data_IF_132756145174
#
_entry.id   IF_132756145174
#
_cell.length_a   1.000
_cell.length_b   1.000
_cell.length_c   1.000
_cell.angle_alpha   90.00
_cell.angle_beta   90.00
_cell.angle_gamma   90.00
#
_symmetry.space_group_name_H-M   'P 1'
#
loop_
_entity.id
_entity.type
_entity.pdbx_description
1 polymer ?
#
# COMPACT_ATOMS: atom_id res chain seq x y z
N UNK A 1 -2.18 -12.92 -7.34
CA UNK A 1 -1.51 -14.58 -7.98
C UNK A 1 -2.60 -14.82 -8.29
N UNK A 2 -3.77 -15.18 -9.24
CA UNK A 2 -4.95 -15.56 -9.60
C UNK A 2 -5.32 -15.49 -10.90
N UNK A 3 -6.62 -16.70 -11.63
CA UNK A 3 -6.54 -16.36 -12.60
C UNK A 3 -7.67 -14.98 -13.17
N UNK A 4 -8.12 -14.25 -12.54
CA UNK A 4 -8.60 -12.93 -12.88
C UNK A 4 -7.76 -11.92 -13.23
N UNK A 5 -6.53 -11.97 -12.24
CA UNK A 5 -4.95 -11.32 -12.36
C UNK A 5 -4.14 -11.69 -13.76
N UNK A 6 -4.03 -13.00 -13.98
CA UNK A 6 -3.56 -13.68 -14.99
C UNK A 6 -4.24 -13.47 -16.49
N UNK A 7 -5.85 -13.54 -16.27
CA UNK A 7 -6.43 -12.81 -17.66
C UNK A 7 -6.63 -11.58 -17.91
N UNK A 8 -6.17 -10.66 -16.94
CA UNK A 8 -5.65 -9.25 -17.00
C UNK A 8 -4.11 -9.06 -17.31
N UNK A 9 -3.39 -9.65 -17.17
CA UNK A 9 -2.17 -9.67 -18.07
C UNK A 9 -2.36 -9.84 -18.99
N UNK A 10 -2.97 -11.33 -19.88
CA UNK A 10 -3.54 -11.57 -21.42
C UNK A 10 -3.71 -10.82 -22.16
N UNK A 11 -4.75 -9.64 -21.59
CA UNK A 11 -5.23 -8.66 -22.31
C UNK A 11 -4.39 -7.38 -22.35
N UNK A 12 -3.46 -7.05 -21.50
CA UNK A 12 -2.51 -6.05 -21.32
C UNK A 12 -1.33 -6.10 -22.55
N UNK A 13 -1.09 -7.67 -22.45
CA UNK A 13 0.11 -8.06 -23.48
C UNK A 13 -0.40 -8.45 -24.56
N UNK A 14 -1.46 -8.76 -24.89
CA UNK A 14 -1.77 -8.44 -26.31
C UNK A 14 -1.74 -6.83 -26.31
N UNK A 15 -2.09 -6.22 -26.25
CA UNK A 15 -2.42 -5.05 -26.36
C UNK A 15 -1.02 -4.47 -26.73
N UNK A 16 0.13 -4.87 -25.80
CA UNK A 16 1.58 -4.41 -26.10
C UNK A 16 2.05 -5.34 -27.16
N UNK A 17 1.74 -6.65 -27.53
CA UNK A 17 2.32 -7.19 -29.01
C UNK A 17 1.53 -6.62 -29.82
N UNK A 18 0.24 -5.75 -30.15
CA UNK A 18 -0.20 -5.22 -30.89
C UNK A 18 0.25 -3.91 -31.07
N UNK A 19 0.75 -3.28 -30.02
CA UNK A 19 1.51 -1.47 -29.97
C UNK A 19 3.41 -2.14 -30.82
N UNK A 20 3.70 -3.63 -31.06
CA UNK A 20 5.21 -3.61 -31.28
C UNK A 20 6.17 -3.54 -30.54
N UNK A 21 5.77 -3.52 -29.21
CA UNK A 21 6.53 -3.22 -27.96
C UNK A 21 7.05 -4.92 -27.38
N UNK A 22 8.38 -4.64 -27.34
CA UNK A 22 9.14 -5.60 -26.43
C UNK A 22 8.84 -6.33 -25.06
N UNK A 23 8.58 -7.03 -24.95
CA UNK A 23 8.04 -7.62 -23.35
C UNK A 23 8.86 -8.78 -22.90
N UNK A 24 9.03 -8.90 -21.66
CA UNK A 24 9.96 -9.36 -20.99
C UNK A 24 9.06 -9.71 -19.39
N UNK A 25 9.49 -10.68 -18.89
CA UNK A 25 9.39 -11.43 -17.61
C UNK A 25 10.16 -11.55 -17.19
N UNK A 26 10.03 -10.91 -14.96
CA UNK A 26 11.08 -10.94 -14.20
C UNK A 26 10.88 -12.65 -13.70
N UNK A 27 11.58 -13.05 -12.36
CA UNK A 27 11.42 -13.86 -12.13
C UNK A 27 10.08 -14.12 -11.00
N UNK A 28 9.58 -13.01 -10.81
CA UNK A 28 8.28 -12.93 -10.16
C UNK A 28 7.29 -12.98 -10.97
N UNK A 29 7.05 -13.21 -12.09
CA UNK A 29 6.26 -12.99 -13.37
C UNK A 29 5.76 -11.62 -13.44
N UNK A 30 6.41 -10.52 -13.10
CA UNK A 30 6.17 -9.04 -13.59
C UNK A 30 6.22 -8.87 -14.92
N UNK A 31 5.53 -7.90 -15.59
CA UNK A 31 5.62 -7.89 -17.36
C UNK A 31 5.85 -6.75 -17.19
N UNK A 32 6.86 -6.57 -18.34
CA UNK A 32 7.75 -5.26 -18.65
C UNK A 32 7.22 -4.82 -20.22
N UNK A 33 7.18 -4.27 -20.31
CA UNK A 33 6.50 -3.76 -22.42
C UNK A 33 7.37 -2.59 -22.70
N UNK A 34 8.42 -2.35 -23.25
CA UNK A 34 9.28 -1.37 -23.79
C UNK A 34 9.05 -0.75 -25.10
N UNK A 35 9.47 0.25 -25.06
CA UNK A 35 9.00 0.92 -26.01
C UNK A 35 10.93 1.39 -26.31
N UNK A 36 11.44 0.94 -27.19
CA UNK A 36 13.11 1.18 -26.94
C UNK A 36 13.62 2.74 -27.51
N UNK A 37 14.13 3.24 -26.69
CA UNK A 37 14.67 4.91 -27.42
C UNK A 37 15.92 4.59 -28.31
N UNK A 38 16.46 5.63 -28.08
CA UNK A 38 17.55 5.76 -28.98
C UNK A 38 19.00 5.64 -28.39
N UNK A 39 19.40 5.66 -26.90
CA UNK A 39 19.82 4.91 -26.49
C UNK A 39 19.49 3.92 -25.42
N UNK A 40 19.93 2.45 -25.78
CA UNK A 40 19.11 1.57 -24.42
C UNK A 40 19.99 1.29 -23.79
N UNK A 41 21.40 1.62 -23.34
CA UNK A 41 22.40 1.43 -22.78
C UNK A 41 21.97 2.49 -21.14
N UNK A 42 21.39 4.01 -21.97
CA UNK A 42 20.89 4.84 -20.53
C UNK A 42 19.42 4.21 -19.71
N UNK A 43 19.95 4.37 -18.68
CA UNK A 43 18.61 4.41 -17.19
C UNK A 43 17.42 4.80 -18.05
N UNK A 44 16.36 3.62 -17.88
CA UNK A 44 15.35 3.93 -18.58
C UNK A 44 14.04 4.87 -18.01
N UNK A 45 13.20 5.12 -18.67
CA UNK A 45 12.15 5.58 -17.68
C UNK A 45 11.24 4.58 -17.52
N UNK A 46 10.73 4.15 -16.18
CA UNK A 46 9.43 3.26 -15.59
C UNK A 46 8.21 3.79 -15.45
N UNK A 47 6.64 3.58 -16.03
CA UNK A 47 5.31 3.53 -15.65
C UNK A 47 5.01 2.33 -15.33
N UNK A 48 3.98 2.86 -14.86
CA UNK A 48 3.22 1.22 -14.48
C UNK A 48 2.30 1.17 -13.02
N UNK A 49 2.33 0.43 -13.22
CA UNK A 49 1.29 0.08 -11.29
C UNK A 49 1.12 -1.50 -11.52
N UNK A 50 0.10 -2.12 -10.82
CA UNK A 50 -0.47 -3.33 -10.81
C UNK A 50 -1.78 -3.97 -11.11
N UNK A 51 -2.25 -5.03 -11.57
CA UNK A 51 -3.45 -5.03 -11.96
C UNK A 51 -4.25 -6.03 -11.02
N UNK A 52 -3.81 -7.03 -10.00
CA UNK A 52 -4.45 -7.00 -8.95
C UNK A 52 -5.79 -6.36 -8.13
N UNK A 53 -6.23 -7.06 -7.11
CA UNK A 53 -7.76 -6.03 -6.60
C UNK A 53 -7.62 -6.72 -5.46
N UNK A 54 -8.21 -5.65 -4.70
CA UNK A 54 -8.46 -6.45 -2.97
C UNK A 54 -10.42 -6.98 -3.60
N UNK A 55 -10.54 -7.55 -2.47
CA UNK A 55 -12.13 -8.58 -2.61
C UNK A 55 -13.03 -7.66 -2.57
N UNK A 56 -13.95 -7.26 -3.57
CA UNK A 56 -14.68 -5.98 -4.13
C UNK A 56 -14.10 -4.67 -4.38
N UNK A 57 -13.05 -4.75 -5.01
CA UNK A 57 -12.08 -3.65 -5.28
C UNK A 57 -12.61 -2.63 -6.64
N UNK A 58 -12.64 -1.40 -6.32
CA UNK A 58 -13.10 -0.87 -7.96
C UNK A 58 -12.35 -1.21 -9.32
N UNK A 59 -12.54 -0.58 -10.61
CA UNK A 59 -12.28 -1.29 -11.46
C UNK A 59 -10.80 -0.22 -12.05
N UNK A 60 -10.43 0.31 -11.54
CA UNK A 60 -9.38 1.53 -12.37
C UNK A 60 -8.23 1.26 -11.10
N UNK A 61 -8.34 0.82 -10.08
CA UNK A 61 -6.93 0.75 -9.12
C UNK A 61 -6.04 0.07 -9.87
N UNK A 62 -4.94 0.28 -9.58
CA UNK A 62 -3.68 -0.47 -10.37
C UNK A 62 -3.69 -0.23 -11.75
N UNK A 63 -4.99 -0.81 -12.23
CA UNK A 63 -5.44 -0.72 -13.65
C UNK A 63 -4.96 0.46 -14.59
N UNK A 64 -5.44 1.81 -14.10
CA UNK A 64 -5.29 2.62 -14.48
C UNK A 64 -3.83 3.38 -14.44
N UNK A 65 -2.96 3.08 -14.02
CA UNK A 65 -1.02 2.92 -14.36
C UNK A 65 -0.79 2.32 -14.89
N UNK A 66 -1.16 0.93 -15.12
CA UNK A 66 -0.51 0.20 -16.50
C UNK A 66 -1.05 0.72 -17.53
N UNK A 67 -2.65 0.97 -18.13
CA UNK A 67 -3.08 1.46 -19.32
C UNK A 67 -2.43 2.61 -19.10
N UNK A 68 -2.48 3.78 -18.18
CA UNK A 68 -1.75 5.37 -18.45
C UNK A 68 -0.06 5.06 -19.24
N UNK A 69 0.33 4.09 -18.98
CA UNK A 69 1.92 4.15 -18.93
C UNK A 69 1.75 2.91 -20.80
N UNK A 70 0.52 2.28 -20.96
CA UNK A 70 0.65 2.23 -22.50
C UNK A 70 0.42 2.80 -23.19
N UNK A 71 -0.71 3.89 -22.59
CA UNK A 71 -1.71 5.02 -23.59
C UNK A 71 -0.05 6.06 -23.75
N UNK A 72 0.74 6.18 -22.73
CA UNK A 72 1.79 7.38 -22.82
C UNK A 72 2.72 6.97 -24.21
N UNK A 73 2.94 5.48 -24.10
CA UNK A 73 3.60 4.96 -25.12
C UNK A 73 3.09 5.00 -26.47
N UNK A 74 1.88 4.66 -26.28
CA UNK A 74 0.99 4.87 -28.07
C UNK A 74 1.05 6.65 -28.49
N UNK A 75 1.11 7.44 -27.33
CA UNK A 75 1.37 8.53 -27.72
C UNK A 75 2.32 9.16 -28.55
N UNK A 76 3.63 8.40 -28.08
CA UNK A 76 4.83 8.81 -28.69
C UNK A 76 4.90 7.89 -29.81
N UNK A 77 4.48 6.78 -29.84
CA UNK A 77 4.62 6.14 -31.62
C UNK A 77 3.66 7.18 -32.59
N UNK A 78 2.54 7.38 -31.83
CA UNK A 78 1.69 8.07 -32.77
C UNK A 78 2.11 9.36 -33.11
N UNK A 79 2.94 10.20 -32.28
CA UNK A 79 3.50 11.63 -32.83
C UNK A 79 4.90 11.24 -33.13
N UNK A 80 5.13 10.24 -33.95
CA UNK A 80 6.60 9.78 -34.28
C UNK A 80 7.47 10.28 -33.69
N UNK A 81 7.93 10.14 -32.18
CA UNK A 81 8.88 9.99 -30.95
C UNK A 81 9.96 9.47 -30.69
N UNK A 82 10.51 9.19 -31.01
CA UNK A 82 11.69 7.75 -30.61
C UNK A 82 12.38 8.65 -29.40
N UNK A 83 12.26 7.91 -27.81
CA UNK A 83 12.67 8.70 -26.73
C UNK A 83 14.21 8.98 -27.02
N UNK A 84 14.47 9.26 -26.00
CA UNK A 84 15.89 9.42 -25.94
C UNK A 84 16.11 8.27 -25.15
N UNK A 85 16.19 7.48 -24.16
CA UNK A 85 16.62 5.99 -23.56
C UNK A 85 15.35 5.00 -23.60
N UNK A 86 15.24 4.13 -23.25
CA UNK A 86 14.19 3.07 -23.23
C UNK A 86 12.87 3.70 -22.29
N UNK A 87 11.27 3.29 -22.81
CA UNK A 87 10.31 3.82 -21.98
C UNK A 87 9.63 2.03 -21.60
N UNK A 88 9.40 2.37 -20.50
CA UNK A 88 8.89 0.73 -20.26
C UNK A 88 7.67 0.86 -19.17
N UNK A 89 6.68 0.52 -20.12
CA UNK A 89 5.57 -0.08 -18.55
C UNK A 89 5.70 -1.61 -18.04
N UNK A 90 5.68 -1.20 -16.43
CA UNK A 90 5.30 -2.39 -15.93
C UNK A 90 4.38 -2.99 -15.47
N UNK A 91 4.11 -4.11 -15.35
CA UNK A 91 2.57 -4.54 -14.69
C UNK A 91 2.94 -5.46 -13.60
N UNK A 92 2.77 -4.79 -12.50
CA UNK A 92 3.43 -4.98 -11.18
C UNK A 92 2.33 -6.20 -10.68
N UNK A 93 3.27 -7.73 -9.86
CA UNK A 93 2.30 -8.72 -9.40
C UNK A 93 2.07 -8.35 -7.99
N UNK A 94 0.55 -8.61 -7.60
CA UNK A 94 0.11 -8.71 -6.15
C UNK A 94 0.99 -7.60 -5.63
N UNK A 95 0.21 -6.48 -5.79
CA UNK A 95 0.77 -5.09 -4.63
C UNK A 95 0.20 -5.67 -3.54
N UNK A 96 -1.53 -5.71 -3.71
CA UNK A 96 -2.28 -5.77 -2.67
C UNK A 96 -2.07 -6.94 -1.75
N UNK A 97 -1.85 -6.48 -0.37
CA UNK A 97 -1.35 -7.18 0.69
C UNK A 97 -2.36 -8.09 1.33
N UNK A 98 -3.63 -8.00 0.94
CA UNK A 98 -4.99 -8.88 1.52
C UNK A 98 -5.31 -10.35 1.37
N UNK A 99 -4.85 -10.78 -0.03
CA UNK A 99 -4.26 -11.94 -0.67
C UNK A 99 -3.63 -12.96 0.45
N UNK A 100 -2.34 -12.25 0.92
CA UNK A 100 -1.35 -13.26 1.82
C UNK A 100 -0.68 -12.65 2.83
N UNK A 101 -1.03 -11.60 3.23
CA UNK A 101 -0.53 -10.77 3.87
C UNK A 101 1.00 -10.61 4.17
N UNK A 102 1.18 -10.40 2.99
CA UNK A 102 2.73 -9.85 2.29
C UNK A 102 2.32 -8.67 1.70
N UNK A 103 3.21 -7.42 1.91
CA UNK A 103 2.89 -6.70 0.86
C UNK A 103 3.83 -5.97 -0.22
N UNK A 104 3.51 -5.54 -1.24
CA UNK A 104 4.61 -5.13 -2.64
C UNK A 104 5.09 -6.42 -3.20
N UNK A 105 4.12 -7.68 -3.14
CA UNK A 105 5.33 -8.70 -3.57
C UNK A 105 5.92 -8.97 -4.79
N UNK A 106 5.50 -8.16 -6.21
CA UNK A 106 5.75 -7.66 -7.09
C UNK A 106 7.16 -6.94 -7.07
N UNK A 107 6.77 -6.18 -6.96
CA UNK A 107 8.04 -4.97 -6.78
C UNK A 107 9.17 -5.48 -5.94
N UNK A 108 9.12 -6.16 -4.80
CA UNK A 108 10.32 -6.61 -3.87
C UNK A 108 10.99 -8.12 -4.79
N UNK A 109 10.41 -8.54 -5.34
CA UNK A 109 10.51 -9.94 -6.22
C UNK A 109 11.37 -9.26 -7.35
N UNK A 110 10.64 -7.86 -8.09
CA UNK A 110 12.04 -7.46 -8.56
C UNK A 110 13.20 -6.63 -8.46
N UNK A 111 13.16 -6.43 -7.05
CA UNK A 111 14.13 -5.91 -6.70
C UNK A 111 15.13 -7.24 -5.41
N UNK A 112 14.56 -8.30 -5.54
CA UNK A 112 15.54 -8.99 -4.97
C UNK A 112 15.02 -9.42 -3.10
N UNK A 113 14.09 -8.45 -2.79
CA UNK A 113 14.66 -8.06 -1.31
C UNK A 113 12.74 -8.48 -0.87
N UNK A 114 11.84 -9.58 -2.01
CA UNK A 114 10.81 -10.03 -0.62
C UNK A 114 11.50 -10.77 0.45
N UNK A 115 10.51 -10.40 1.84
CA UNK A 115 11.02 -10.71 3.21
C UNK A 115 11.32 -12.80 3.21
N UNK A 116 12.14 -12.73 3.95
CA UNK A 116 12.30 -14.58 4.40
C UNK A 116 10.44 -14.73 4.76
N UNK A 117 10.88 -15.93 4.57
CA UNK A 117 9.49 -16.67 5.04
C UNK A 117 8.00 -16.49 3.95
N UNK A 118 8.32 -15.45 2.89
CA UNK A 118 7.22 -14.68 2.34
C UNK A 118 6.50 -15.77 0.89
N UNK A 119 7.44 -16.55 0.84
CA UNK A 119 6.95 -17.90 -0.20
C UNK A 119 6.04 -18.57 0.39
N UNK A 120 6.22 -18.85 1.72
CA UNK A 120 5.28 -20.16 2.40
C UNK A 120 3.98 -19.45 3.05
N UNK A 121 3.72 -17.77 2.83
CA UNK A 121 2.78 -17.19 3.01
C UNK A 121 1.57 -17.89 2.98
N UNK A 122 0.55 -18.07 3.54
CA UNK A 122 -1.00 -18.76 2.91
C UNK A 122 -1.58 -17.68 2.61
N UNK A 123 -2.56 -18.32 1.30
CA UNK A 123 -3.72 -17.63 0.64
C UNK A 123 -4.29 -17.19 1.67
N UNK A 124 -5.41 -16.77 1.85
CA UNK A 124 -5.85 -16.08 2.97
C UNK A 124 -7.31 -16.98 2.88
N UNK A 125 -7.58 -17.41 1.49
CA UNK A 125 -9.23 -18.31 1.09
C UNK A 125 -8.73 -19.37 0.98
N UNK A 126 -7.65 -19.74 0.08
CA UNK A 126 -7.29 -21.62 -0.34
C UNK A 126 -6.25 -22.11 0.94
N UNK A 127 -5.81 -21.09 1.83
CA UNK A 127 -4.45 -21.90 2.78
C UNK A 127 -3.02 -22.70 1.82
N UNK A 128 -3.40 -22.43 0.58
CA UNK A 128 -1.90 -22.51 -0.29
C UNK A 128 -0.73 -21.55 -0.05
N UNK A 129 0.03 -22.23 -0.17
CA UNK A 129 1.50 -20.73 -0.30
C UNK A 129 1.53 -20.22 -1.53
N UNK A 130 1.69 -18.88 -0.80
CA UNK A 130 2.42 -17.96 -2.42
C UNK A 130 3.23 -18.61 -3.26
N UNK A 131 4.13 -19.45 -2.72
CA UNK A 131 5.39 -19.78 -4.10
C UNK A 131 4.19 -21.02 -5.38
N UNK A 132 3.68 -21.70 -5.04
CA UNK A 132 2.17 -21.99 -5.59
C UNK A 132 1.92 -21.30 -6.73
N UNK A 133 1.14 -20.34 -5.93
CA UNK A 133 0.11 -19.10 -6.95
C UNK A 133 1.38 -18.75 -8.02
N UNK A 134 2.53 -17.99 -7.42
CA UNK A 134 3.61 -17.76 -8.03
C UNK A 134 3.93 -18.66 -9.42
N UNK A 135 4.44 -19.96 -9.24
CA UNK A 135 4.80 -20.70 -10.05
C UNK A 135 3.58 -20.88 -11.13
N UNK A 136 2.45 -21.35 -10.75
CA UNK A 136 1.24 -21.44 -11.88
C UNK A 136 0.71 -20.06 -12.36
N UNK A 137 1.49 -18.79 -12.45
CA UNK A 137 2.24 -17.72 -12.52
C UNK A 137 3.46 -17.76 -13.60
N UNK A 138 3.89 -18.69 -14.13
CA UNK A 138 5.14 -18.54 -14.79
C UNK A 138 5.96 -17.43 -13.74
N UNK A 139 5.97 -17.51 -12.62
CA UNK A 139 7.05 -17.25 -11.64
C UNK A 139 8.56 -18.60 -11.71
N UNK A 140 9.75 -18.03 -11.45
CA UNK A 140 10.71 -18.79 -11.48
C UNK A 140 11.33 -18.78 -10.01
N UNK A 141 10.51 -19.58 -9.21
CA UNK A 141 10.15 -19.44 -7.82
C UNK A 141 11.84 -20.10 -7.20
N UNK A 142 13.12 -20.29 -7.85
CA UNK A 142 14.37 -20.90 -7.50
C UNK A 142 15.02 -19.64 -7.20
N UNK A 143 14.95 -18.51 -7.96
CA UNK A 143 15.63 -16.90 -8.43
C UNK A 143 14.58 -16.61 -7.13
N UNK A 144 13.80 -16.36 -7.24
CA UNK A 144 13.01 -15.39 -6.25
C UNK A 144 13.85 -16.02 -4.93
N UNK A 145 13.83 -17.32 -4.49
CA UNK A 145 14.08 -17.54 -3.21
C UNK A 145 15.82 -17.45 -3.22
N UNK A 146 16.21 -17.16 -3.83
CA UNK A 146 18.23 -16.79 -4.11
C UNK A 146 18.35 -15.26 -3.83
N UNK A 147 16.33 -14.86 -3.87
CA UNK A 147 17.01 -13.00 -4.02
C UNK A 147 17.42 -12.72 -5.07
N UNK A 148 17.77 -13.37 -6.73
CA UNK A 148 18.19 -12.82 -7.07
C UNK A 148 17.23 -11.19 -8.00
N UNK A 149 17.98 -10.48 -7.90
CA UNK A 149 16.99 -8.76 -8.37
C UNK A 149 16.90 -9.43 -10.02
N UNK A 150 16.15 -8.51 -10.59
CA UNK A 150 15.96 -8.26 -12.34
C UNK A 150 16.20 -6.64 -12.44
N UNK A 151 15.74 -5.79 -11.41
CA UNK A 151 15.77 -4.52 -11.51
C UNK A 151 17.07 -4.20 -10.15
N UNK A 152 18.12 -3.24 -11.12
CA UNK A 152 18.86 -2.35 -10.42
C UNK A 152 17.98 -1.14 -10.42
N UNK A 153 17.95 -0.24 -9.15
CA UNK A 153 17.93 1.14 -9.16
C UNK A 153 18.73 2.17 -10.02
N UNK A 154 19.79 1.67 -10.06
CA UNK A 154 20.41 2.77 -11.08
C UNK A 154 20.14 2.87 -12.44
N UNK A 155 19.12 1.38 -12.75
CA UNK A 155 19.05 1.48 -14.45
C UNK A 155 17.73 2.05 -14.67
N UNK A 156 17.23 2.76 -14.06
CA UNK A 156 15.91 3.61 -13.68
C UNK A 156 16.29 4.59 -13.24
N UNK A 157 15.67 5.74 -14.28
CA UNK A 157 15.91 7.09 -14.08
C UNK A 157 15.04 7.71 -13.76
N UNK A 158 13.79 7.61 -13.76
CA UNK A 158 12.33 7.48 -13.19
C UNK A 158 11.44 6.96 -13.02
N UNK A 159 10.46 6.75 -12.40
CA UNK A 159 9.86 5.45 -12.10
C UNK A 159 8.14 6.65 -12.13
N UNK A 160 6.94 6.32 -12.99
CA UNK A 160 5.85 7.20 -12.60
C UNK A 160 4.62 6.39 -12.50
N UNK A 161 3.96 6.69 -11.59
CA UNK A 161 2.59 5.85 -11.81
C UNK A 161 1.42 6.87 -11.33
N UNK A 162 0.32 6.54 -12.33
CA UNK A 162 -1.28 7.08 -12.49
C UNK A 162 -1.48 6.09 -11.51
N UNK A 163 -2.15 7.10 -10.43
CA UNK A 163 -3.33 6.04 -9.70
C UNK A 163 -4.34 6.97 -9.30
N UNK A 164 -5.38 6.10 -8.88
CA UNK A 164 -6.57 6.38 -8.35
C UNK A 164 -6.51 7.30 -7.17
N UNK A 165 -7.26 8.23 -7.15
CA UNK A 165 -7.00 9.04 -5.13
C UNK A 165 -7.33 8.56 -4.58
N UNK A 166 -8.36 7.49 -4.45
CA UNK A 166 -8.85 6.62 -3.38
C UNK A 166 -9.74 7.72 -2.40
N UNK A 167 -10.18 9.08 -2.64
CA UNK A 167 -10.75 9.74 -1.71
C UNK A 167 -11.29 10.40 -3.15
N UNK A 168 -12.23 11.83 -2.11
CA UNK A 168 -13.03 12.90 -3.12
C UNK A 168 -12.80 13.89 -3.00
N UNK A 169 -11.71 14.36 -2.99
CA UNK A 169 -10.95 15.70 -2.34
C UNK A 169 -10.75 16.49 -4.42
N UNK A 170 -10.36 15.83 -4.97
CA UNK A 170 -10.05 16.08 -6.29
C UNK A 170 -11.09 16.49 -6.93
N UNK A 171 -12.36 15.68 -7.12
CA UNK A 171 -13.46 15.83 -7.63
C UNK A 171 -14.47 17.15 -6.69
N UNK A 172 -14.63 17.15 -5.21
CA UNK A 172 -15.18 18.47 -4.87
C UNK A 172 -13.90 19.55 -5.24
N UNK A 173 -12.69 19.49 -5.30
CA UNK A 173 -12.09 20.89 -5.95
C UNK A 173 -12.20 20.79 -7.56
N UNK A 174 -13.33 20.27 -8.18
CA UNK A 174 -13.12 20.36 -9.36
C UNK A 174 -11.87 20.36 -10.63
N UNK A 175 -11.22 19.57 -9.71
CA UNK A 175 -9.53 18.94 -10.31
C UNK A 175 -9.67 17.66 -11.40
N UNK A 176 -8.75 17.97 -12.34
CA UNK A 176 -8.55 16.64 -13.10
C UNK A 176 -7.63 15.74 -12.64
N UNK A 177 -6.87 16.36 -11.98
CA UNK A 177 -5.63 15.60 -11.25
C UNK A 177 -4.80 16.26 -10.45
N UNK A 178 -3.66 15.44 -9.26
CA UNK A 178 -3.09 15.71 -8.53
C UNK A 178 -1.55 15.46 -8.50
N UNK A 179 -0.48 16.23 -8.33
CA UNK A 179 0.97 15.26 -8.18
C UNK A 179 1.28 15.11 -6.57
N UNK A 180 1.43 14.19 -6.63
CA UNK A 180 2.26 13.66 -4.97
C UNK A 180 3.23 13.93 -4.72
N UNK A 181 3.37 14.54 -3.55
CA UNK A 181 4.63 15.38 -3.17
C UNK A 181 5.77 13.77 -2.65
N UNK A 182 4.74 12.63 -1.98
CA UNK A 182 5.38 11.72 -1.53
C UNK A 182 4.22 10.68 -0.74
N UNK A 183 4.58 9.66 -0.68
CA UNK A 183 4.15 8.55 -0.17
C UNK A 183 4.43 8.26 1.49
N UNK A 184 3.05 8.29 2.54
CA UNK A 184 3.00 8.54 3.95
C UNK A 184 3.75 7.30 4.17
N UNK A 185 4.83 7.00 5.51
CA UNK A 185 4.96 5.93 5.87
C UNK A 185 4.09 5.68 7.01
N UNK A 186 4.32 4.49 7.65
CA UNK A 186 3.73 4.39 8.26
C UNK A 186 4.06 3.18 9.80
N UNK A 187 3.55 2.52 10.91
CA UNK A 187 3.51 2.00 11.53
C UNK A 187 2.04 1.50 12.28
N UNK A 188 2.71 0.05 12.18
CA UNK A 188 1.01 -1.46 12.04
C UNK A 188 1.34 -1.93 13.49
N UNK A 189 0.04 -2.19 14.31
CA UNK A 189 0.28 -3.17 14.87
C UNK A 189 -0.89 -3.83 14.89
N UNK A 190 -0.87 -5.61 13.92
CA UNK A 190 -1.94 -6.28 13.03
C UNK A 190 -2.70 -6.53 14.35
N UNK A 191 -1.94 -7.08 15.27
CA UNK A 191 -2.93 -7.45 16.59
C UNK A 191 -2.30 -7.58 17.77
N UNK A 192 -3.36 -6.32 18.21
CA UNK A 192 -3.34 -5.58 19.72
C UNK A 192 -4.56 -6.30 20.43
N UNK A 193 -3.87 -6.89 21.72
CA UNK A 193 -4.82 -7.40 22.46
C UNK A 193 -5.17 -6.33 24.16
N UNK A 194 -5.63 -6.09 24.24
CA UNK A 194 -6.33 -5.81 25.77
C UNK A 194 -6.97 -6.74 26.41
N UNK A 195 -6.64 -6.76 27.78
CA UNK A 195 -6.87 -7.64 28.72
C UNK A 195 -7.48 -7.18 30.15
N UNK A 196 -8.27 -7.27 30.15
CA UNK A 196 -8.96 -7.30 31.89
C UNK A 196 -9.59 -8.11 31.82
N UNK A 197 -10.86 -8.31 32.80
CA UNK A 197 -11.58 -9.45 33.66
C UNK A 197 -13.11 -9.67 33.01
N UNK A 198 -13.34 -10.50 32.86
CA UNK A 198 -14.64 -11.17 32.48
C UNK A 198 -15.05 -11.22 34.07
N UNK A 199 -16.42 -10.38 33.76
CA UNK A 199 -17.49 -10.65 35.09
C UNK A 199 -18.79 -10.39 34.30
N UNK A 200 -19.91 -10.87 35.42
CA UNK A 200 -21.49 -10.62 35.04
C UNK A 200 -21.86 -9.38 34.90
N UNK A 201 -22.65 -9.10 34.11
CA UNK A 201 -23.20 -7.34 33.98
C UNK A 201 -23.54 -6.96 35.24
N UNK A 202 -23.95 -7.34 36.15
CA UNK A 202 -24.38 -7.04 37.63
C UNK A 202 -23.12 -6.57 38.57
N UNK A 203 -21.59 -6.57 37.93
CA UNK A 203 -20.48 -6.27 39.17
C UNK A 203 -20.40 -4.43 39.17
N UNK A 204 -20.57 -3.81 39.96
CA UNK A 204 -20.66 -2.25 40.10
C UNK A 204 -18.88 -2.22 39.14
N UNK A 205 -19.37 -0.89 38.82
CA UNK A 205 -18.52 0.19 37.58
C UNK A 205 -16.90 -0.01 38.05
N UNK A 206 -16.71 0.34 39.52
CA UNK A 206 -15.20 0.13 40.58
C UNK A 206 -14.90 -0.46 40.42
N UNK A 207 -15.28 -1.75 40.51
CA UNK A 207 -14.28 -2.96 40.64
C UNK A 207 -14.44 -4.05 38.97
N UNK A 208 -14.98 -2.89 37.83
CA UNK A 208 -14.67 -3.48 36.16
C UNK A 208 -13.34 -3.42 35.80
N UNK A 209 -12.67 -4.65 35.08
CA UNK A 209 -11.31 -4.09 34.06
C UNK A 209 -12.30 -4.66 32.50
N UNK A 210 -12.86 -3.43 32.20
CA UNK A 210 -13.59 -3.83 31.10
C UNK A 210 -13.21 -3.33 29.94
N UNK A 211 -12.48 -5.09 28.87
CA UNK A 211 -11.68 -4.25 27.89
C UNK A 211 -12.35 -3.60 27.18
N UNK A 212 -13.68 -4.01 26.81
CA UNK A 212 -14.56 -2.91 25.57
C UNK A 212 -14.03 -1.49 25.51
N UNK A 213 -14.38 -1.41 27.06
CA UNK A 213 -13.94 0.14 27.22
C UNK A 213 -13.28 1.00 27.30
N UNK A 214 -12.22 -0.01 27.58
CA UNK A 214 -10.74 0.32 27.31
C UNK A 214 -9.96 0.58 25.49
N UNK A 215 -10.96 -0.45 25.01
CA UNK A 215 -10.86 -0.52 23.65
C UNK A 215 -11.81 1.11 23.22
N UNK A 216 -12.74 1.40 23.43
CA UNK A 216 -13.33 2.55 23.25
C UNK A 216 -12.93 3.97 23.00
N UNK A 217 -11.79 3.60 24.44
CA UNK A 217 -10.98 4.95 24.89
C UNK A 217 -10.05 5.16 24.14
N UNK A 218 -9.60 4.07 23.84
CA UNK A 218 -8.66 3.92 22.58
C UNK A 218 -8.74 4.80 21.60
N UNK A 219 -10.30 4.00 21.18
CA UNK A 219 -10.17 5.18 19.54
C UNK A 219 -10.12 5.74 19.84
N UNK A 220 -11.46 6.59 20.73
CA UNK A 220 -11.55 8.02 20.54
C UNK A 220 -10.15 8.92 20.99
N UNK A 221 -9.41 8.19 22.17
CA UNK A 221 -7.97 8.93 21.80
C UNK A 221 -7.23 9.19 20.32
N UNK A 222 -7.36 8.10 19.64
CA UNK A 222 -6.85 8.12 18.70
C UNK A 222 -7.19 8.92 17.76
N UNK A 223 -8.96 9.40 17.63
CA UNK A 223 -9.49 10.27 17.25
C UNK A 223 -9.32 11.77 17.42
N UNK A 224 -9.02 11.60 19.11
CA UNK A 224 -8.80 13.13 19.62
C UNK A 224 -7.22 13.51 19.31
N UNK A 225 -6.14 12.09 19.24
CA UNK A 225 -4.80 12.62 17.97
C UNK A 225 -5.04 13.04 17.10
N UNK A 226 -5.64 12.60 15.69
CA UNK A 226 -5.80 13.09 14.99
C UNK A 226 -6.33 14.80 14.62
N UNK A 227 -7.87 14.83 15.37
CA UNK A 227 -8.34 16.48 15.44
C UNK A 227 -7.27 17.43 15.61
N UNK A 228 -6.61 16.79 16.91
CA UNK A 228 -4.95 18.16 17.45
C UNK A 228 -4.25 18.25 15.93
N UNK A 229 -3.76 16.98 15.36
CA UNK A 229 -3.24 17.27 14.24
C UNK A 229 -3.93 17.80 12.82
N UNK A 230 -4.58 17.84 12.43
CA UNK A 230 -5.91 18.50 11.94
C UNK A 230 -5.93 19.78 11.92
N UNK A 231 -5.92 20.13 13.09
CA UNK A 231 -5.87 21.70 13.82
C UNK A 231 -4.57 22.44 13.35
N UNK A 232 -3.63 21.69 13.61
CA UNK A 232 -1.99 22.15 13.30
C UNK A 232 -2.33 22.00 11.87
N UNK A 233 -2.46 21.55 10.97
CA UNK A 233 -2.03 21.63 9.57
C UNK A 233 -0.60 20.35 9.66
N UNK A 234 -1.30 19.36 10.16
CA UNK A 234 -0.36 18.06 10.20
C UNK A 234 -1.11 16.86 9.72
N UNK A 235 -0.58 16.77 8.97
CA UNK A 235 -1.92 15.40 7.87
C UNK A 235 -1.26 14.07 8.55
N UNK A 236 -2.08 13.54 8.98
CA UNK A 236 -2.36 11.82 9.28
C UNK A 236 -3.33 11.16 9.26
N UNK A 237 -3.16 9.93 9.20
CA UNK A 237 -4.81 9.06 8.94
C UNK A 237 -4.47 7.52 10.22
N UNK A 238 -5.07 7.19 10.61
CA UNK A 238 -5.30 6.20 11.21
C UNK A 238 -6.71 5.19 11.28
N UNK A 239 -6.71 3.97 10.68
CA UNK A 239 -7.81 2.56 10.71
C UNK A 239 -7.13 1.83 11.60
N UNK A 240 -8.16 1.43 12.43
CA UNK A 240 -9.15 0.48 13.63
C UNK A 240 -9.79 -0.52 12.40
N UNK A 241 -8.76 -1.11 11.44
CA UNK A 241 -9.38 -2.51 10.55
C UNK A 241 -10.21 -3.73 11.46
N UNK A 242 -9.52 -4.23 12.58
CA UNK A 242 -10.62 -4.99 13.75
C UNK A 242 -10.70 -4.72 15.06
N UNK A 243 -11.68 -4.96 15.76
CA UNK A 243 -12.43 -4.14 16.83
C UNK A 243 -13.70 -5.13 17.31
N UNK A 244 -13.15 -5.98 17.77
CA UNK A 244 -14.24 -6.86 18.41
C UNK A 244 -13.64 -7.89 19.65
N UNK A 245 -14.43 -8.33 20.73
CA UNK A 245 -14.55 -9.28 21.70
C UNK A 245 -14.00 -10.90 21.10
N UNK A 246 -13.74 -11.10 22.17
CA UNK A 246 -13.50 -12.62 22.33
C UNK A 246 -14.77 -13.88 21.67
N UNK A 247 -15.29 -14.08 20.85
CA UNK A 247 -16.14 -14.71 20.13
C UNK A 247 -16.48 -16.78 20.97
N UNK A 248 -15.49 -16.85 21.49
CA UNK A 248 -15.50 -18.24 22.22
C UNK A 248 -16.60 -18.16 23.30
N UNK A 249 -16.26 -16.81 24.08
CA UNK A 249 -16.64 -16.21 25.47
C UNK A 249 -17.03 -15.41 25.81
N UNK A 250 -17.77 -14.65 24.51
CA UNK A 250 -18.88 -12.65 24.95
C UNK A 250 -20.10 -13.79 25.00
N UNK A 251 -20.83 -12.73 25.79
CA UNK A 251 -22.39 -13.08 25.89
C UNK A 251 -23.06 -11.73 26.31
N UNK A 252 -24.72 -11.70 26.15
CA UNK A 252 -25.18 -10.56 26.70
C UNK A 252 -25.04 -9.72 27.60
N UNK A 253 -24.26 -10.90 28.62
CA UNK A 253 -24.32 -10.22 30.02
C UNK A 253 -23.66 -10.50 30.99
N UNK A 254 -22.12 -10.81 29.64
CA UNK A 254 -20.94 -10.71 30.34
C UNK A 254 -20.00 -9.70 30.27
N UNK A 255 -19.07 -8.59 31.17
CA UNK A 255 -18.38 -7.59 30.60
C UNK A 255 -17.14 -8.45 30.13
N UNK A 256 -16.78 -7.86 29.03
CA UNK A 256 -15.56 -8.46 28.22
C UNK A 256 -14.33 -8.40 28.74
N UNK A 257 -13.67 -9.21 29.13
CA UNK A 257 -12.48 -9.72 29.58
C UNK A 257 -11.19 -9.58 28.49
N UNK A 258 -11.58 -9.14 27.55
CA UNK A 258 -10.48 -9.39 26.16
C UNK A 258 -11.12 -8.55 25.24
N UNK A 259 -10.36 -7.71 24.20
CA UNK A 259 -10.51 -7.14 23.21
C UNK A 259 -9.37 -7.51 21.98
N UNK A 260 -9.62 -7.72 21.12
CA UNK A 260 -8.76 -7.71 19.53
C UNK A 260 -8.60 -6.61 18.91
N UNK A 261 -7.85 -5.76 18.49
CA UNK A 261 -7.79 -4.51 17.87
C UNK A 261 -6.55 -4.48 16.57
N UNK A 262 -6.43 -4.16 15.52
CA UNK A 262 -5.25 -3.78 14.67
C UNK A 262 -5.70 -2.14 14.31
N UNK A 263 -3.84 -1.54 14.35
CA UNK A 263 -3.78 -0.43 13.56
C UNK A 263 -2.90 0.23 12.83
N UNK A 264 -3.23 0.58 11.90
CA UNK A 264 -1.88 1.53 10.84
C UNK A 264 -2.66 3.10 11.06
N UNK A 265 -1.28 3.49 11.57
CA UNK A 265 -1.07 4.73 11.55
C UNK A 265 0.01 5.59 10.61
N UNK A 266 -0.45 6.35 9.73
CA UNK A 266 0.27 6.77 8.84
C UNK A 266 0.59 8.77 8.62
N UNK A 267 1.91 8.81 8.64
CA UNK A 267 2.40 10.43 8.13
C UNK A 267 3.24 10.70 6.97
N UNK A 268 3.02 11.79 7.03
CA UNK A 268 4.38 12.21 5.46
C UNK A 268 5.94 12.34 6.12
N UNK A 269 5.91 12.43 7.16
CA UNK A 269 7.72 12.36 7.47
C UNK A 269 7.33 11.73 8.95
N UNK A 270 8.85 11.21 8.91
CA UNK A 270 9.24 10.38 9.86
C UNK A 270 9.35 11.24 11.09
N UNK A 271 10.12 12.40 11.38
CA UNK A 271 9.86 12.47 12.76
C UNK A 271 8.27 12.36 13.25
N UNK A 272 7.15 12.77 12.51
CA UNK A 272 5.70 13.09 12.85
C UNK A 272 5.41 11.59 13.13
N UNK A 273 5.80 10.68 12.39
CA UNK A 273 5.58 9.31 12.47
C UNK A 273 6.43 8.81 14.50
N UNK A 274 7.31 9.65 14.34
CA UNK A 274 8.10 8.93 16.02
C UNK A 274 6.94 9.64 16.89
N UNK A 275 6.50 10.86 16.68
CA UNK A 275 5.74 11.53 17.52
C UNK A 275 4.52 11.12 17.71
N UNK A 276 3.64 10.63 16.91
CA UNK A 276 2.82 10.18 16.76
C UNK A 276 2.65 8.54 17.93
N UNK A 277 3.78 7.87 17.31
CA UNK A 277 3.80 6.65 17.93
C UNK A 277 4.23 6.59 19.62
N UNK A 278 4.62 7.89 19.86
CA UNK A 278 5.20 8.36 21.54
C UNK A 278 4.11 8.92 21.80
N UNK A 279 2.68 9.53 20.98
CA UNK A 279 1.43 9.68 21.69
C UNK A 279 0.18 8.71 21.70
N UNK A 280 0.59 7.21 20.77
CA UNK A 280 0.16 6.46 21.08
C UNK A 280 0.26 5.77 22.24
N UNK A 281 1.58 5.14 22.29
CA UNK A 281 2.42 4.69 23.85
C UNK A 281 2.22 5.67 24.87
N UNK A 282 1.76 7.05 25.38
CA UNK A 282 1.02 7.65 26.08
C UNK A 282 -0.13 7.00 26.75
N UNK A 283 -1.20 7.35 25.50
CA UNK A 283 -2.40 6.53 25.75
C UNK A 283 -2.24 5.37 25.90
N UNK A 284 -2.29 4.87 25.91
CA UNK A 284 -2.38 3.42 26.01
C UNK A 284 -1.60 3.07 27.71
N UNK A 285 -0.81 4.12 28.24
CA UNK A 285 -0.19 3.71 29.67
C UNK A 285 -1.33 4.71 30.24
N UNK A 286 -1.92 5.63 29.68
CA UNK A 286 -3.14 6.78 30.44
C UNK A 286 -4.17 5.68 30.54
N UNK A 287 -4.58 4.82 29.45
CA UNK A 287 -5.96 3.85 29.63
C UNK A 287 -5.32 3.04 30.64
N UNK A 288 -4.25 2.06 30.41
CA UNK A 288 -4.14 1.16 31.60
C UNK A 288 -4.32 1.45 33.01
N UNK A 289 -3.65 2.65 33.28
CA UNK A 289 -4.03 2.93 34.50
C UNK A 289 -5.71 3.40 35.10
N UNK A 290 -6.09 4.02 34.00
CA UNK A 290 -7.61 4.30 34.11
C UNK A 290 -8.24 3.35 34.36
N UNK A 291 -8.34 2.15 33.43
CA UNK A 291 -9.20 0.88 33.49
C UNK A 291 -8.56 -0.29 34.23
N UNK A 292 -7.52 -0.46 34.84
CA UNK A 292 -6.53 -1.52 35.16
C UNK A 292 -6.51 -2.48 33.96
N UNK A 293 -6.65 -1.99 33.24
CA UNK A 293 -6.36 -3.24 32.02
C UNK A 293 -5.12 -3.20 31.89
N UNK A 294 -4.18 -4.36 30.44
CA UNK A 294 -3.04 -4.09 29.85
C UNK A 294 -3.33 -4.03 28.31
N UNK A 295 -2.10 -3.55 27.68
CA UNK A 295 -2.18 -4.03 26.30
C UNK A 295 -1.06 -4.64 25.99
N UNK A 296 -1.55 -5.44 25.24
CA UNK A 296 -0.34 -6.30 24.31
C UNK A 296 -0.07 -5.81 22.79
N UNK A 297 1.02 -4.87 22.40
CA UNK A 297 0.18 -4.35 21.25
C UNK A 297 0.99 -5.22 19.74
N UNK A 298 1.56 -6.49 20.74
CA UNK A 298 2.33 -7.25 19.86
C UNK A 298 3.14 -6.93 18.94
N UNK A 299 3.42 -7.71 17.88
CA UNK A 299 4.73 -6.90 16.41
C UNK A 299 4.26 -6.01 15.59
N UNK A 300 5.36 -5.07 15.35
CA UNK A 300 5.22 -4.09 14.90
C UNK A 300 5.79 -4.13 13.40
N UNK A 301 5.35 -3.68 12.35
CA UNK A 301 5.49 -3.73 11.09
C UNK A 301 5.49 -2.04 10.98
N UNK A 302 6.31 -1.62 9.89
CA UNK A 302 6.40 -0.30 9.64
C UNK A 302 7.33 -0.09 8.07
N UNK A 303 6.15 1.13 7.46
CA UNK A 303 6.91 1.36 6.10
C UNK A 303 7.85 2.88 6.21
N UNK A 304 8.67 3.23 5.61
CA UNK A 304 9.44 4.31 5.56
C UNK A 304 8.93 5.76 4.75
N UNK A 305 9.01 6.81 4.82
CA UNK A 305 8.34 8.00 4.21
C UNK A 305 9.01 8.23 2.61
N UNK A 306 7.98 8.12 1.52
CA UNK A 306 9.02 7.95 -0.28
C UNK A 306 8.78 9.52 -0.02
N UNK A 307 9.29 10.09 -0.01
CA UNK A 307 9.40 11.78 -0.60
C UNK A 307 9.13 11.58 -2.57
N UNK A 308 8.28 12.34 -3.24
CA UNK A 308 8.79 12.35 -4.73
C UNK A 308 9.88 13.10 -5.18
N UNK A 309 10.45 12.26 -6.13
CA UNK A 309 11.78 12.91 -6.65
C UNK A 309 11.50 14.40 -7.03
N UNK A 310 12.24 14.95 -6.70
CA UNK A 310 12.04 16.44 -7.19
C UNK A 310 12.11 16.78 -8.58
N UNK A 311 13.00 16.17 -9.33
CA UNK A 311 13.15 16.60 -10.77
C UNK A 311 12.10 15.81 -11.66
N UNK A 312 11.35 14.51 -10.88
CA UNK A 312 9.95 14.45 -11.45
C UNK A 312 9.06 14.34 -11.29
N UNK A 313 9.47 15.45 -9.79
CA UNK A 313 7.70 16.18 -9.70
C UNK A 313 7.41 17.80 -10.83
N UNK A 314 9.02 18.37 -10.96
CA UNK A 314 9.09 19.46 -11.38
C UNK A 314 9.03 19.06 -13.24
N UNK A 315 8.98 18.23 -13.49
CA UNK A 315 9.29 17.59 -15.07
C UNK A 315 7.32 17.50 -15.26
N UNK A 316 6.55 16.92 -14.40
CA UNK A 316 5.35 16.43 -14.13
C UNK A 316 4.39 17.85 -14.12
N UNK A 317 4.98 18.91 -13.17
CA UNK A 317 4.29 20.01 -13.03
C UNK A 317 4.33 20.83 -14.48
N UNK A 318 5.00 20.70 -14.87
CA UNK A 318 6.04 21.59 -16.25
C UNK A 318 5.31 21.12 -17.34
N UNK A 319 4.64 19.50 -17.27
CA UNK A 319 4.07 19.58 -18.52
C UNK A 319 2.59 19.56 -18.08
N UNK A 320 2.01 19.56 -17.08
CA UNK A 320 0.72 20.40 -17.05
C UNK A 320 0.98 21.51 -16.72
N UNK A 321 1.36 22.59 -16.75
CA UNK A 321 0.98 23.81 -16.89
C UNK A 321 1.51 23.96 -18.66
N UNK A 322 2.46 23.62 -19.34
CA UNK A 322 1.78 23.27 -20.82
C UNK A 322 0.57 23.47 -21.30
N UNK A 323 -0.21 22.41 -20.55
CA UNK A 323 -1.29 21.67 -21.56
C UNK A 323 -2.83 22.28 -20.68
N UNK A 324 -1.78 23.24 -19.69
CA UNK A 324 -3.28 24.49 -19.36
C UNK A 324 -3.98 23.64 -18.16
N UNK A 325 -3.60 22.16 -17.38
CA UNK A 325 -4.04 21.01 -16.81
C UNK A 325 -4.15 21.78 -15.09
N UNK A 326 -4.97 22.68 -14.67
CA UNK A 326 -5.00 22.69 -13.05
C UNK A 326 -4.81 21.59 -12.23
N UNK A 327 -3.48 21.95 -11.71
CA UNK A 327 -3.18 21.11 -10.29
C UNK A 327 -3.41 21.03 -8.98
N UNK A 328 -3.75 19.69 -8.44
CA UNK A 328 -3.85 20.01 -6.59
C UNK A 328 -2.09 19.23 -6.63
N UNK A 329 -1.64 20.03 -5.30
CA UNK A 329 -0.32 19.42 -4.94
C UNK A 329 -0.38 18.87 -3.70
N UNK A 330 -0.91 17.73 -3.35
CA UNK A 330 -1.43 17.03 -2.32
C UNK A 330 -0.33 16.00 -1.94
N UNK A 331 -0.03 15.50 -0.69
CA UNK A 331 0.64 14.63 0.32
C UNK A 331 -0.39 13.20 0.20
N UNK A 332 -1.90 13.68 -0.50
CA UNK A 332 -2.71 12.51 -0.34
C UNK A 332 -2.71 11.57 -1.31
N UNK A 333 -1.99 11.48 -2.51
CA UNK A 333 -1.82 10.37 -3.42
C UNK A 333 -1.45 9.30 -3.22
N UNK A 334 -2.72 8.46 -3.41
CA UNK A 334 -2.44 6.67 -3.53
C UNK A 334 -2.14 6.11 -1.55
N UNK A 335 -2.45 5.62 -1.02
CA UNK A 335 -2.83 5.09 0.00
C UNK A 335 -1.70 3.73 0.25
N UNK A 336 -1.83 3.05 -0.82
CA UNK A 336 -1.44 1.80 -1.27
C UNK A 336 -0.19 0.99 -1.94
N UNK A 337 0.18 2.77 -2.46
CA UNK A 337 1.92 2.96 -3.75
C UNK A 337 2.63 2.19 -3.11
N UNK A 338 3.39 1.66 -4.41
CA UNK A 338 4.60 0.70 -3.89
C UNK A 338 5.76 1.71 -3.39
N UNK A 339 6.15 1.23 -2.71
CA UNK A 339 7.95 1.74 -2.45
C UNK A 339 8.89 1.19 -3.15
N UNK A 340 9.31 2.02 -3.73
CA UNK A 340 10.66 1.40 -5.06
C UNK A 340 11.63 2.24 -4.61
#
# INVERSE_FOLDING_TARGET
FGPGEQFGYGVVEGRAKAMGLAIEHDHGANMYMTLPGRDPGSPKIMMGSHIDSVPRGGNFDGAAGVIGGLVAQRALQSLGITPSCDVTTMAIRAEESVWFQVSYIGSRTAFGVLPDGALEAPRVDTGRPLSEHMAECGADIEQVRAGKAWLDAKDIRAFVEIHIEQAPQLVEAGLPLAIGTGVPGNFRYPYIRIAGEYAHVGLPRRFRKDAALAASDFALGLDKIWQENDAADRPMAFTIGRFHTNTDVHALTIVPGEMTLSLDVRAYDAPHLAELEQALFDLVRRIEAARGVTFDLGARASADVAPSDPGVFAGLTAAAERLSICLLYTSDAADDSVYV
#
